data_IF_611941968187
#
_entry.id   IF_611941968187
#
_cell.length_a   1.000
_cell.length_b   1.000
_cell.length_c   1.000
_cell.angle_alpha   90.00
_cell.angle_beta   90.00
_cell.angle_gamma   90.00
#
_symmetry.space_group_name_H-M   'P 1'
#
loop_
_entity.id
_entity.type
_entity.pdbx_description
1 polymer ?
#
# COMPACT_ATOMS: atom_id res chain seq x y z
N UNK A 1 25.39 4.20 3.41
CA UNK A 1 24.14 3.36 4.05
C UNK A 1 23.87 2.00 3.66
N UNK A 2 24.14 0.91 4.17
CA UNK A 2 24.32 -0.40 3.65
C UNK A 2 22.87 -0.90 4.22
N UNK A 3 22.27 -1.27 2.92
CA UNK A 3 20.84 -1.68 2.86
C UNK A 3 20.99 -3.24 3.15
N UNK A 4 20.54 -3.91 4.14
CA UNK A 4 19.96 -5.46 4.68
C UNK A 4 18.58 -5.63 4.46
N UNK A 5 18.22 -6.44 3.80
CA UNK A 5 16.99 -7.16 3.27
C UNK A 5 17.00 -8.38 3.92
N UNK A 6 17.55 -8.57 5.51
CA UNK A 6 17.49 -10.22 6.31
C UNK A 6 16.14 -10.52 6.11
N UNK A 7 14.71 -9.39 6.11
CA UNK A 7 13.63 -10.07 5.85
C UNK A 7 13.40 -9.54 4.28
N UNK A 8 12.48 -10.23 3.61
CA UNK A 8 12.00 -10.24 1.94
C UNK A 8 11.10 -8.68 2.51
N UNK A 9 10.33 -9.34 3.40
CA UNK A 9 8.99 -8.17 3.55
C UNK A 9 9.42 -6.87 4.39
N UNK A 10 10.30 -6.39 4.30
CA UNK A 10 11.08 -4.90 5.00
C UNK A 10 11.02 -4.13 3.63
N UNK A 11 10.99 -4.83 2.19
CA UNK A 11 11.25 -3.84 1.07
C UNK A 11 9.88 -2.97 1.04
N UNK A 12 8.36 -3.36 1.70
CA UNK A 12 7.30 -2.62 1.85
C UNK A 12 7.58 -1.36 2.88
N UNK A 13 8.13 -1.18 3.57
CA UNK A 13 8.24 -0.11 4.39
C UNK A 13 9.23 0.67 3.75
N UNK A 14 10.24 0.48 2.57
CA UNK A 14 10.50 1.58 1.78
C UNK A 14 9.87 1.94 0.38
N UNK A 15 8.60 1.56 0.16
CA UNK A 15 7.92 1.65 -0.96
C UNK A 15 7.49 2.84 -0.87
N UNK A 16 7.11 3.63 0.19
CA UNK A 16 6.84 5.23 0.20
C UNK A 16 7.97 5.99 -0.56
N UNK A 17 9.15 5.37 -0.21
CA UNK A 17 10.27 6.66 -0.89
C UNK A 17 10.60 5.73 -2.04
N UNK A 18 9.44 4.77 -2.63
CA UNK A 18 10.02 4.75 -4.27
C UNK A 18 10.28 5.78 -5.01
N UNK A 19 9.43 6.74 -5.57
CA UNK A 19 9.21 7.76 -5.70
C UNK A 19 10.65 8.67 -5.45
N UNK A 20 11.33 8.49 -4.61
CA UNK A 20 12.18 9.55 -4.31
C UNK A 20 13.92 8.37 -4.57
N UNK A 21 13.96 7.06 -4.29
CA UNK A 21 14.44 6.08 -4.04
C UNK A 21 14.97 6.60 -5.71
N UNK A 22 14.22 5.43 -6.54
CA UNK A 22 14.15 5.72 -7.83
C UNK A 22 13.92 6.66 -8.98
N UNK A 23 13.72 8.18 -8.61
CA UNK A 23 13.66 9.04 -9.06
C UNK A 23 14.19 9.30 -10.86
N UNK A 24 15.20 8.80 -11.01
CA UNK A 24 15.71 9.34 -12.69
C UNK A 24 15.16 7.64 -13.25
N UNK A 25 14.93 6.54 -12.92
CA UNK A 25 14.01 6.08 -13.57
C UNK A 25 12.63 6.02 -13.92
N UNK A 26 12.00 6.83 -12.87
CA UNK A 26 10.61 7.31 -13.57
C UNK A 26 10.32 8.57 -13.77
N UNK A 27 11.83 9.00 -14.48
CA UNK A 27 11.85 10.63 -15.69
C UNK A 27 11.00 10.32 -16.60
N UNK A 28 10.01 11.40 -16.58
CA UNK A 28 9.17 11.56 -17.28
C UNK A 28 7.68 10.83 -17.64
N UNK A 29 7.52 9.84 -16.56
CA UNK A 29 6.60 9.52 -16.27
C UNK A 29 5.61 10.37 -15.46
N UNK A 30 4.24 10.38 -15.36
CA UNK A 30 3.50 11.57 -14.59
C UNK A 30 3.08 10.76 -13.06
N UNK A 31 2.90 9.76 -12.49
CA UNK A 31 2.85 8.75 -11.79
C UNK A 31 3.95 7.47 -11.78
N UNK A 32 4.36 7.03 -10.26
CA UNK A 32 5.00 5.98 -9.96
C UNK A 32 3.90 5.32 -8.91
N UNK A 33 4.30 3.79 -8.21
CA UNK A 33 3.44 3.00 -7.45
C UNK A 33 4.14 1.88 -7.32
N UNK A 34 3.45 1.09 -6.58
CA UNK A 34 3.83 -0.30 -6.53
C UNK A 34 2.57 -1.32 -6.15
N UNK A 35 3.08 -2.37 -6.58
CA UNK A 35 2.59 -3.96 -6.52
C UNK A 35 2.92 -4.85 -5.68
N UNK A 36 1.96 -5.92 -5.47
CA UNK A 36 2.31 -6.96 -4.99
C UNK A 36 2.44 -8.54 -6.35
N UNK A 37 2.75 -9.06 -5.99
CA UNK A 37 3.35 -10.07 -7.00
C UNK A 37 2.61 -11.45 -7.64
N UNK A 38 1.47 -11.61 -6.44
CA UNK A 38 0.48 -12.01 -6.35
C UNK A 38 -0.59 -11.71 -6.72
N UNK A 39 -0.75 -11.51 -7.81
CA UNK A 39 -2.06 -10.49 -8.25
C UNK A 39 -2.64 -10.97 -9.52
N UNK A 40 -3.71 -11.11 -10.34
CA UNK A 40 -4.00 -11.37 -11.65
C UNK A 40 -4.66 -9.95 -11.80
N UNK A 41 -4.11 -9.22 -13.22
CA UNK A 41 -4.63 -7.41 -13.45
C UNK A 41 -5.74 -8.13 -14.41
N UNK A 42 -6.78 -6.98 -14.25
CA UNK A 42 -7.19 -6.67 -15.86
C UNK A 42 -7.10 -5.74 -16.16
N UNK A 43 -7.77 -5.11 -16.96
CA UNK A 43 -7.42 -3.52 -17.50
C UNK A 43 -7.17 -2.23 -16.66
N UNK A 44 -5.68 -2.17 -16.40
CA UNK A 44 -5.56 -1.03 -14.92
C UNK A 44 -6.19 0.43 -15.64
N UNK A 45 -5.64 0.67 -17.04
CA UNK A 45 -5.81 1.69 -17.25
C UNK A 45 -7.31 2.24 -17.16
N UNK A 46 -7.98 1.97 -18.12
CA UNK A 46 -9.21 2.71 -18.14
C UNK A 46 -10.50 2.96 -16.88
N UNK A 47 -9.80 2.10 -15.46
CA UNK A 47 -9.83 2.27 -13.96
C UNK A 47 -9.76 3.12 -13.71
N UNK A 48 -8.35 3.74 -14.05
CA UNK A 48 -7.48 5.06 -12.73
C UNK A 48 -7.61 6.02 -13.97
N UNK A 49 -7.38 5.91 -15.02
CA UNK A 49 -7.26 7.01 -16.22
C UNK A 49 -8.24 8.64 -16.15
N UNK A 50 -9.61 8.59 -15.62
CA UNK A 50 -10.36 9.22 -15.12
C UNK A 50 -9.67 10.25 -14.05
N UNK A 51 -8.94 9.42 -13.40
CA UNK A 51 -8.33 10.15 -11.92
C UNK A 51 -6.77 10.72 -11.97
N UNK A 52 -5.89 9.92 -12.85
CA UNK A 52 -5.23 10.43 -13.52
C UNK A 52 -5.36 11.46 -14.42
N UNK A 53 -5.96 11.76 -15.21
CA UNK A 53 -6.33 13.34 -16.00
C UNK A 53 -6.60 14.69 -15.38
N UNK A 54 -7.15 13.99 -13.97
CA UNK A 54 -7.51 15.14 -12.89
C UNK A 54 -5.96 15.53 -11.99
N UNK A 55 -5.11 14.83 -12.17
CA UNK A 55 -3.99 15.43 -11.60
C UNK A 55 -3.91 14.79 -10.14
N UNK A 56 -4.81 13.31 -9.89
CA UNK A 56 -4.97 13.04 -8.41
C UNK A 56 -3.79 12.82 -7.65
N UNK A 57 -3.02 13.43 -6.80
CA UNK A 57 -2.11 13.07 -6.34
C UNK A 57 -1.52 11.66 -5.74
N UNK A 58 -2.22 11.02 -4.72
CA UNK A 58 -2.27 9.33 -4.90
C UNK A 58 -3.88 8.58 -5.24
N UNK A 59 -3.92 7.54 -5.68
CA UNK A 59 -4.80 6.56 -5.80
C UNK A 59 -4.79 5.51 -5.66
N UNK A 60 -5.21 5.08 -4.86
CA UNK A 60 -6.01 3.75 -4.15
C UNK A 60 -7.03 3.06 -4.56
N UNK A 61 -6.69 1.47 -4.51
CA UNK A 61 -7.90 0.62 -4.89
C UNK A 61 -8.54 -0.10 -3.49
N UNK A 62 -8.78 0.47 -2.41
CA UNK A 62 -9.53 0.21 -1.39
C UNK A 62 -10.41 1.46 -1.39
N UNK A 63 -11.33 2.00 -0.29
CA UNK A 63 -12.22 2.69 -0.02
C UNK A 63 -11.84 2.57 1.34
N UNK A 64 -11.60 1.88 2.02
CA UNK A 64 -11.38 2.18 3.64
C UNK A 64 -9.95 2.16 3.80
N UNK A 65 -9.08 2.10 3.02
CA UNK A 65 -7.43 2.06 3.56
C UNK A 65 -6.51 2.13 1.98
N UNK A 66 -5.67 2.87 2.34
CA UNK A 66 -4.40 2.81 1.87
C UNK A 66 -4.14 1.14 1.00
N UNK A 67 -4.22 0.60 0.23
CA UNK A 67 -3.76 -0.63 0.10
C UNK A 67 -1.92 -1.08 -0.18
N UNK A 68 -1.82 -1.95 0.40
CA UNK A 68 0.00 -2.22 0.31
C UNK A 68 0.25 -3.11 -1.11
N UNK A 69 -0.59 -3.96 -1.58
CA UNK A 69 -0.58 -4.61 -2.56
C UNK A 69 -0.95 -3.51 -3.98
N UNK A 70 -1.71 -2.53 -3.88
CA UNK A 70 -1.13 -1.52 -5.16
C UNK A 70 -1.77 -0.23 -4.60
N UNK A 71 -0.81 1.05 -5.08
CA UNK A 71 -1.18 2.04 -5.06
C UNK A 71 -0.12 3.10 -6.32
N UNK A 72 -0.94 4.31 -6.72
CA UNK A 72 -0.05 5.06 -7.49
C UNK A 72 -0.29 6.48 -6.97
N UNK A 73 1.27 7.34 -7.04
CA UNK A 73 1.33 8.66 -6.36
C UNK A 73 1.92 9.06 -7.76
N UNK A 74 1.36 10.73 -7.69
CA UNK A 74 1.90 11.21 -8.90
C UNK A 74 3.30 11.45 -8.40
N UNK A 75 3.99 11.63 -9.43
CA UNK A 75 5.73 11.97 -9.49
C UNK A 75 6.16 13.50 -9.72
N UNK A 76 5.92 13.72 -8.21
CA UNK A 76 6.35 15.40 -8.09
C UNK A 76 7.18 15.30 -6.78
N UNK A 77 7.96 16.02 -6.65
CA UNK A 77 9.52 15.97 -5.36
C UNK A 77 8.45 15.50 -4.04
N UNK A 78 6.70 16.68 -3.85
CA UNK A 78 6.08 16.50 -2.66
C UNK A 78 5.44 15.59 -2.42
N UNK A 79 4.49 15.02 -3.62
CA UNK A 79 3.72 13.31 -3.29
C UNK A 79 4.97 12.60 -2.75
N UNK A 80 5.96 12.18 -3.74
CA UNK A 80 7.55 11.62 -3.34
C UNK A 80 8.14 11.49 -1.84
N UNK A 81 8.04 12.68 -1.33
CA UNK A 81 8.25 13.08 0.06
C UNK A 81 7.34 12.84 1.02
N UNK A 82 6.21 12.30 0.90
CA UNK A 82 5.14 12.74 1.62
C UNK A 82 5.23 11.53 2.99
N UNK A 83 5.89 10.19 2.92
CA UNK A 83 6.51 9.42 3.90
C UNK A 83 7.32 10.39 5.26
N UNK A 84 7.82 11.62 4.48
CA UNK A 84 8.98 11.96 5.83
C UNK A 84 7.75 13.05 6.57
N UNK A 85 6.75 13.21 6.39
CA UNK A 85 5.61 13.32 7.73
C UNK A 85 5.62 12.62 9.04
N UNK A 86 5.83 11.12 8.48
CA UNK A 86 6.25 11.05 9.59
C UNK A 86 7.56 10.62 10.69
N UNK A 87 7.30 11.12 12.03
CA UNK A 87 9.09 12.06 12.36
C UNK A 87 9.71 10.75 12.54
N UNK A 88 9.65 9.34 12.59
CA UNK A 88 9.83 8.44 12.34
C UNK A 88 10.42 7.27 12.05
N UNK A 89 10.14 8.02 10.65
CA UNK A 89 10.43 7.33 9.42
C UNK A 89 11.53 6.85 9.31
N UNK A 90 12.98 7.32 9.55
CA UNK A 90 14.11 6.78 9.78
C UNK A 90 14.20 5.80 10.89
N UNK A 91 13.40 5.38 11.77
CA UNK A 91 13.65 4.46 12.47
C UNK A 91 12.79 3.32 11.84
N UNK A 92 11.86 3.25 10.99
CA UNK A 92 11.15 2.44 10.10
C UNK A 92 12.67 1.93 9.03
N UNK A 93 12.79 2.86 8.37
CA UNK A 93 14.22 2.55 7.32
C UNK A 93 15.41 2.09 8.12
N UNK A 94 15.78 2.17 9.34
CA UNK A 94 16.98 1.54 9.55
C UNK A 94 16.67 0.31 10.46
N UNK A 95 15.45 -0.10 10.74
CA UNK A 95 15.08 -1.59 11.93
C UNK A 95 15.40 -2.21 10.26
N UNK A 96 16.93 -3.42 10.91
CA UNK A 96 17.01 -4.70 10.00
C UNK A 96 15.62 -5.91 9.91
N UNK A 97 15.22 -5.84 11.43
CA UNK A 97 14.44 -6.94 11.64
C UNK A 97 12.91 -6.87 11.55
N UNK A 98 12.59 -5.97 12.17
CA UNK A 98 11.36 -5.46 11.86
C UNK A 98 10.14 -5.13 10.76
N UNK A 99 9.30 -5.75 9.88
CA UNK A 99 8.30 -4.76 9.00
C UNK A 99 7.02 -4.54 9.96
N UNK A 100 7.30 -3.11 9.37
CA UNK A 100 6.12 -2.15 10.14
C UNK A 100 4.74 -2.43 9.14
N UNK A 101 4.87 -2.45 7.69
CA UNK A 101 3.86 -2.08 6.94
C UNK A 101 3.40 -0.86 6.71
N UNK A 102 4.98 -0.05 6.63
CA UNK A 102 4.57 1.20 6.55
C UNK A 102 3.79 2.18 5.11
N UNK A 103 3.84 1.28 4.11
CA UNK A 103 2.68 1.44 2.91
C UNK A 103 1.48 0.83 2.94
N UNK A 104 0.96 0.89 4.21
CA UNK A 104 -0.41 0.28 4.23
C UNK A 104 -0.85 0.88 5.96
N UNK A 105 -1.81 0.53 5.64
CA UNK A 105 -3.11 0.56 7.02
C UNK A 105 -2.02 -0.39 8.25
N UNK A 106 -1.20 -0.26 8.88
CA UNK A 106 -0.15 -0.67 10.03
C UNK A 106 -0.75 -0.24 10.65
N UNK A 107 -1.47 -1.63 11.58
CA UNK A 107 -1.80 -1.36 13.43
C UNK A 107 -0.10 -1.25 14.29
N UNK A 108 0.73 -1.45 13.29
CA UNK A 108 2.15 -1.70 14.15
C UNK A 108 3.10 -0.57 14.38
N UNK A 109 3.21 -0.13 13.00
CA UNK A 109 4.06 1.50 12.93
C UNK A 109 4.02 2.23 14.16
N UNK A 110 2.51 2.17 14.49
CA UNK A 110 2.47 3.58 15.77
C UNK A 110 2.37 2.94 17.25
N UNK A 111 2.87 1.59 17.33
CA UNK A 111 2.29 1.04 18.85
C UNK A 111 3.80 0.20 19.25
N UNK A 112 4.61 -0.11 18.57
CA UNK A 112 5.96 -0.80 18.52
C UNK A 112 6.74 0.83 18.85
N UNK A 113 7.07 1.61 17.71
CA UNK A 113 7.65 2.47 18.36
C UNK A 113 6.73 3.82 19.43
N UNK A 114 6.30 3.15 20.21
CA UNK A 114 5.89 3.94 21.31
C UNK A 114 6.02 3.28 22.35
N UNK A 115 7.00 3.20 22.77
CA UNK A 115 7.63 2.47 23.98
C UNK A 115 8.73 3.25 24.33
N UNK A 116 9.00 3.34 26.30
CA UNK A 116 8.56 4.71 26.33
C UNK A 116 9.94 5.46 26.92
N UNK A 117 10.95 6.00 26.14
CA UNK A 117 12.00 6.49 27.36
C UNK A 117 12.97 7.12 26.05
N UNK A 118 12.75 7.04 24.66
CA UNK A 118 13.91 6.95 23.98
C UNK A 118 14.04 7.54 22.53
N UNK A 119 14.48 8.81 22.66
CA UNK A 119 15.04 9.51 21.42
C UNK A 119 16.47 10.14 21.84
N UNK A 120 17.55 9.70 21.42
CA UNK A 120 19.11 10.30 21.67
C UNK A 120 19.59 11.20 20.80
N UNK A 121 18.58 12.08 19.79
CA UNK A 121 18.98 12.96 19.27
C UNK A 121 18.64 14.92 20.61
N UNK A 122 19.39 14.74 21.30
CA UNK A 122 19.81 15.88 22.09
C UNK A 122 20.31 15.78 23.41
N UNK A 123 21.77 15.70 23.59
CA UNK A 123 22.48 15.78 24.81
C UNK A 123 23.11 16.76 24.56
N UNK A 124 22.86 17.88 24.66
CA UNK A 124 23.37 18.79 25.60
C UNK A 124 22.39 19.90 25.68
N UNK A 125 22.84 20.29 26.71
CA UNK A 125 22.55 21.82 27.81
C UNK A 125 21.08 21.84 28.71
N UNK A 126 21.57 22.18 29.99
CA UNK A 126 20.63 23.08 30.56
C UNK A 126 19.37 22.54 31.38
N UNK A 127 19.25 21.87 32.54
CA UNK A 127 18.28 22.48 34.25
C UNK A 127 16.62 22.37 33.87
N UNK A 128 15.96 21.72 34.45
CA UNK A 128 15.02 21.05 34.84
C UNK A 128 13.92 21.91 34.54
N UNK A 129 13.37 23.37 34.12
CA UNK A 129 13.01 24.40 33.48
C UNK A 129 12.28 23.91 31.99
N UNK A 130 13.73 23.26 31.13
CA UNK A 130 13.56 22.99 29.92
C UNK A 130 12.62 21.57 29.59
N UNK A 131 12.32 20.45 30.86
CA UNK A 131 11.94 19.16 30.79
C UNK A 131 10.36 19.50 30.66
N UNK A 132 10.23 20.39 31.26
CA UNK A 132 8.72 20.54 31.33
C UNK A 132 8.43 21.25 30.23
N UNK A 133 8.51 22.03 29.71
CA UNK A 133 8.63 22.86 28.29
C UNK A 133 8.36 21.87 27.33
N UNK A 134 9.44 21.20 27.12
CA UNK A 134 9.75 20.22 26.30
C UNK A 134 8.97 19.28 26.33
N UNK A 135 8.37 18.25 27.56
CA UNK A 135 7.53 17.12 27.64
C UNK A 135 5.81 17.87 27.21
N UNK A 136 5.29 19.08 27.13
CA UNK A 136 4.72 20.19 27.08
C UNK A 136 4.24 20.42 25.89
N UNK A 137 5.39 20.60 24.77
CA UNK A 137 5.83 20.40 23.40
C UNK A 137 5.55 19.52 22.85
N UNK A 138 6.55 18.35 23.35
CA UNK A 138 6.08 17.03 23.46
C UNK A 138 4.48 16.53 23.14
N UNK A 139 3.83 16.86 24.32
CA UNK A 139 2.75 16.42 24.53
C UNK A 139 1.78 16.81 22.85
N UNK A 140 2.04 18.01 22.24
CA UNK A 140 1.73 19.15 21.65
C UNK A 140 2.04 18.39 20.34
N UNK A 141 3.37 18.02 19.71
CA UNK A 141 3.87 17.19 18.93
C UNK A 141 3.23 15.82 18.56
N UNK A 142 3.47 15.28 19.88
CA UNK A 142 3.08 13.95 19.83
C UNK A 142 1.39 13.45 19.70
N UNK A 143 0.57 14.80 20.16
CA UNK A 143 -1.08 14.56 19.38
C UNK A 143 -0.96 14.88 18.22
N UNK A 144 0.10 15.68 17.43
CA UNK A 144 0.12 15.75 15.87
C UNK A 144 1.18 14.43 14.91
N UNK A 145 1.72 14.03 15.68
CA UNK A 145 2.46 12.58 15.37
C UNK A 145 1.65 11.37 15.96
N UNK A 146 0.56 11.57 16.54
CA UNK A 146 -0.61 10.51 16.15
C UNK A 146 -1.05 10.37 15.22
N UNK A 147 -1.18 11.26 14.24
CA UNK A 147 -2.08 12.18 12.99
C UNK A 147 -1.22 10.93 11.70
N UNK A 148 -0.02 10.63 12.04
CA UNK A 148 1.12 10.42 10.91
C UNK A 148 1.52 8.98 11.39
N UNK A 149 1.46 7.96 10.85
CA UNK A 149 2.21 6.76 11.26
C UNK A 149 2.28 5.53 10.19
N UNK A 150 1.99 5.86 8.82
CA UNK A 150 1.62 4.93 7.98
C UNK A 150 0.83 5.74 6.58
N UNK A 151 1.69 5.04 5.30
CA UNK A 151 1.11 6.06 4.56
C UNK A 151 -0.35 6.06 3.78
N UNK A 152 -1.58 5.12 5.15
CA UNK A 152 -2.62 5.19 4.66
C UNK A 152 -3.33 6.62 5.64
N UNK A 153 -2.80 6.68 6.94
CA UNK A 153 -3.47 7.74 8.03
C UNK A 153 -2.53 9.43 7.72
N UNK A 154 -0.88 9.04 6.13
CA UNK A 154 -0.93 9.94 5.68
C UNK A 154 -1.37 10.71 4.98
N UNK A 155 -1.85 9.95 3.79
CA UNK A 155 -2.72 10.15 2.92
C UNK A 155 -3.86 10.87 3.00
N UNK A 156 -4.58 10.06 3.64
CA UNK A 156 -5.85 10.44 4.13
C UNK A 156 -6.19 11.55 5.18
N UNK A 157 -5.40 12.11 6.15
CA UNK A 157 -4.89 13.03 6.67
C UNK A 157 -4.73 14.60 5.97
N UNK A 158 -3.64 14.48 4.82
CA UNK A 158 -3.62 15.26 4.11
C UNK A 158 -4.32 15.82 3.52
N UNK A 159 -5.25 14.87 2.52
CA UNK A 159 -6.59 15.14 2.07
C UNK A 159 -8.07 15.54 2.56
N UNK A 160 -7.74 15.44 4.15
CA UNK A 160 -8.66 16.02 4.57
C UNK A 160 -8.65 17.39 4.89
N UNK A 161 -7.36 18.00 5.02
CA UNK A 161 -6.82 19.30 4.98
C UNK A 161 -6.83 20.00 4.12
N UNK A 162 -6.81 19.12 2.42
CA UNK A 162 -7.13 19.98 1.49
C UNK A 162 -5.68 19.78 0.81
N UNK A 163 -4.74 19.65 1.11
CA UNK A 163 -3.32 19.53 0.88
C UNK A 163 -2.98 19.30 -0.16
N UNK A 164 -3.91 17.55 -0.09
CA UNK A 164 -3.61 16.79 -1.49
C UNK A 164 -4.58 16.13 -1.58
N UNK A 165 -4.99 15.70 -3.36
CA UNK A 165 -5.82 14.96 -3.56
C UNK A 165 -5.79 13.14 -3.43
N UNK A 166 -6.70 12.61 -2.75
CA UNK A 166 -6.38 11.52 -2.98
C UNK A 166 -7.57 10.64 -3.57
N UNK A 167 -7.78 9.72 -4.12
CA UNK A 167 -9.04 9.01 -4.84
C UNK A 167 -8.82 7.60 -4.17
N UNK A 168 -9.78 6.92 -4.00
CA UNK A 168 -10.05 5.77 -3.36
C UNK A 168 -11.40 4.85 -3.81
N UNK A 169 -11.26 3.45 -4.26
CA UNK A 169 -12.15 2.70 -4.36
C UNK A 169 -12.41 1.72 -4.88
N UNK A 170 -13.12 1.08 -3.87
CA UNK A 170 -13.21 -0.14 -4.38
C UNK A 170 -13.18 -1.26 -5.98
N UNK A 171 -12.21 -1.45 -6.05
CA UNK A 171 -11.68 -2.33 -7.62
C UNK A 171 -11.27 -3.62 -7.97
N UNK A 172 -11.36 -3.76 -6.56
CA UNK A 172 -10.68 -5.63 -5.90
C UNK A 172 -11.01 -6.44 -5.17
N UNK A 173 -10.38 -7.40 -5.44
CA UNK A 173 -11.85 -9.13 -4.86
C UNK A 173 -10.14 -9.80 -4.54
N UNK A 174 -10.44 -10.86 -3.84
CA UNK A 174 -9.64 -11.68 -2.98
C UNK A 174 -9.72 -12.71 -2.77
N UNK A 175 -9.48 -13.89 -2.95
CA UNK A 175 -9.77 -15.64 -2.30
C UNK A 175 -10.12 -15.46 -0.49
N UNK A 176 -9.29 -14.70 0.00
CA UNK A 176 -9.34 -14.18 1.10
C UNK A 176 -10.46 -13.31 1.78
N UNK A 177 -11.32 -12.21 0.84
CA UNK A 177 -12.17 -11.77 0.92
C UNK A 177 -13.52 -12.58 1.02
N UNK A 178 -13.56 -13.66 -0.15
CA UNK A 178 -14.93 -14.33 -0.31
C UNK A 178 -14.94 -15.24 0.55
N UNK A 179 -13.49 -15.43 1.10
CA UNK A 179 -13.72 -16.61 2.52
C UNK A 179 -14.60 -15.96 3.60
N UNK A 180 -14.23 -14.88 3.86
CA UNK A 180 -14.55 -13.99 5.00
C UNK A 180 -15.69 -13.70 4.96
N UNK A 181 -16.50 -13.56 3.76
CA UNK A 181 -17.99 -13.33 3.40
C UNK A 181 -18.65 -14.93 3.47
N UNK A 182 -18.01 -15.80 3.88
CA UNK A 182 -18.21 -17.03 3.72
C UNK A 182 -19.32 -17.25 1.78
N UNK A 183 -18.34 -17.13 0.87
CA UNK A 183 -18.80 -17.47 -0.57
C UNK A 183 -18.07 -18.09 -1.27
N UNK A 184 -18.80 -19.64 -1.08
CA UNK A 184 -18.01 -20.61 -1.93
C UNK A 184 -17.64 -20.86 -3.15
N UNK A 185 -18.73 -20.41 -3.88
CA UNK A 185 -18.74 -20.30 -5.03
C UNK A 185 -18.29 -19.25 -6.01
N UNK A 186 -17.23 -18.51 -5.29
CA UNK A 186 -16.73 -17.19 -6.42
C UNK A 186 -16.06 -18.09 -7.42
N UNK A 187 -16.51 -16.67 -8.63
CA UNK A 187 -15.74 -17.41 -9.42
C UNK A 187 -15.36 -15.63 -10.31
N UNK A 188 -13.97 -15.43 -10.86
CA UNK A 188 -13.58 -14.44 -11.54
C UNK A 188 -12.99 -14.79 -12.74
N UNK A 189 -13.85 -13.97 -13.84
CA UNK A 189 -13.36 -14.13 -15.00
C UNK A 189 -12.23 -13.21 -15.91
N UNK A 190 -11.27 -13.82 -16.23
CA UNK A 190 -10.14 -12.82 -17.25
C UNK A 190 -10.66 -13.21 -18.39
N UNK A 191 -11.29 -12.05 -19.10
CA UNK A 191 -11.52 -11.84 -20.65
C UNK A 191 -11.15 -10.94 -21.11
N UNK A 192 -9.98 -11.53 -22.45
CA UNK A 192 -9.68 -10.43 -23.45
C UNK A 192 -9.17 -8.97 -22.58
N UNK A 193 -8.15 -9.32 -21.61
CA UNK A 193 -7.55 -8.10 -21.13
C UNK A 193 -8.37 -7.65 -19.79
N UNK A 194 -9.40 -7.61 -19.59
CA UNK A 194 -10.42 -7.53 -18.64
C UNK A 194 -11.28 -8.58 -17.37
N UNK A 195 -11.01 -7.92 -16.40
CA UNK A 195 -11.57 -8.98 -14.83
C UNK A 195 -12.40 -9.41 -14.40
N UNK A 196 -13.27 -9.82 -14.30
CA UNK A 196 -14.64 -9.42 -13.60
C UNK A 196 -15.28 -10.70 -12.72
N UNK A 197 -15.60 -10.03 -11.31
CA UNK A 197 -16.84 -10.68 -10.53
C UNK A 197 -17.64 -11.42 -11.86
N UNK A 198 -17.81 -12.91 -11.53
CA UNK A 198 -18.86 -13.37 -12.47
C UNK A 198 -20.10 -13.42 -11.75
N UNK A 199 -20.35 -13.41 -10.43
CA UNK A 199 -21.34 -13.08 -9.90
C UNK A 199 -22.28 -11.28 -10.01
N UNK A 200 -21.29 -10.47 -9.70
CA UNK A 200 -21.98 -9.11 -9.71
C UNK A 200 -21.93 -8.93 -11.39
N UNK A 201 -21.11 -8.92 -12.21
CA UNK A 201 -20.34 -8.27 -13.38
C UNK A 201 -19.24 -7.22 -13.34
N UNK A 202 -19.08 -7.38 -11.52
CA UNK A 202 -18.35 -6.32 -11.32
C UNK A 202 -16.91 -6.10 -12.20
N UNK A 203 -16.57 -5.19 -12.92
CA UNK A 203 -15.15 -5.01 -13.68
C UNK A 203 -14.23 -4.81 -12.28
N UNK A 204 -13.01 -5.56 -12.39
CA UNK A 204 -11.83 -5.40 -11.01
C UNK A 204 -10.65 -4.72 -12.02
N UNK A 205 -9.93 -4.23 -11.27
CA UNK A 205 -8.48 -3.93 -11.69
C UNK A 205 -7.37 -5.14 -10.94
N UNK A 206 -7.57 -6.00 -10.01
CA UNK A 206 -7.10 -7.14 -9.97
C UNK A 206 -7.68 -8.10 -9.53
N UNK A 207 -7.27 -9.05 -8.71
CA UNK A 207 -8.10 -10.23 -8.11
C UNK A 207 -6.35 -10.26 -7.59
N UNK A 208 -6.97 -11.06 -5.93
CA UNK A 208 -5.47 -11.05 -4.99
C UNK A 208 -4.99 -12.14 -4.17
N UNK A 209 -4.12 -13.25 -4.65
CA UNK A 209 -4.39 -14.49 -4.68
C UNK A 209 -3.39 -15.18 -2.76
N UNK A 210 -3.89 -14.47 -2.18
CA UNK A 210 -3.46 -14.55 -0.75
C UNK A 210 -3.15 -15.79 -0.08
N UNK A 211 -4.59 -16.03 0.10
CA UNK A 211 -4.36 -17.69 0.18
C UNK A 211 -4.16 -18.68 -0.29
N UNK A 212 -4.56 -18.95 -1.58
CA UNK A 212 -5.02 -19.76 -2.49
C UNK A 212 -3.30 -20.42 -3.08
N UNK A 213 -2.75 -19.05 -3.24
CA UNK A 213 -1.07 -20.04 -3.62
C UNK A 213 -0.17 -20.51 -2.73
N UNK A 214 -1.20 -20.74 -1.64
CA UNK A 214 -0.25 -21.63 -0.27
C UNK A 214 -1.03 -22.90 -0.80
N UNK A 215 -2.01 -23.41 -1.37
CA UNK A 215 -3.01 -24.26 -1.11
C UNK A 215 -2.50 -25.63 -2.43
N UNK A 216 -1.95 -26.47 -2.16
CA UNK A 216 -1.22 -27.41 -2.51
C UNK A 216 -2.07 -28.14 -4.01
N UNK A 217 -3.49 -27.70 -3.59
CA UNK A 217 -4.63 -28.41 -4.33
C UNK A 217 -5.09 -27.05 -5.21
N UNK A 218 -4.36 -26.13 -5.22
CA UNK A 218 -4.78 -24.52 -5.84
C UNK A 218 -3.86 -25.25 -7.40
N UNK A 219 -4.79 -25.29 -8.72
CA UNK A 219 -3.75 -25.85 -10.09
C UNK A 219 -3.67 -24.44 -10.91
N UNK A 220 -2.75 -23.79 -10.88
CA UNK A 220 -2.59 -23.04 -12.67
C UNK A 220 -2.69 -24.33 -13.80
N UNK A 221 -4.05 -23.99 -15.10
CA UNK A 221 -3.76 -24.70 -15.78
C UNK A 221 -2.36 -24.30 -16.97
N UNK A 222 -1.72 -25.22 -17.59
CA UNK A 222 -0.71 -24.59 -18.08
C UNK A 222 -1.44 -23.45 -18.76
N UNK A 223 -0.17 -22.34 -18.91
CA UNK A 223 -0.49 -21.13 -19.52
C UNK A 223 -0.05 -21.75 -20.99
N UNK A 224 -1.30 -20.86 -21.78
CA UNK A 224 -1.20 -20.82 -23.02
C UNK A 224 -1.73 -19.52 -23.71
N UNK A 225 -1.73 -19.35 -24.98
CA UNK A 225 -1.71 -17.50 -25.51
C UNK A 225 -3.51 -17.61 -25.37
N UNK A 226 -3.73 -17.64 -23.98
CA UNK A 226 -5.45 -17.52 -24.38
C UNK A 226 -6.05 -16.24 -23.93
N UNK A 227 -7.45 -16.07 -24.18
CA UNK A 227 -7.84 -14.92 -24.62
C UNK A 227 -8.88 -15.02 -23.21
N UNK A 228 -8.92 -16.07 -22.78
CA UNK A 228 -10.17 -16.22 -21.54
C UNK A 228 -9.67 -17.08 -20.63
N UNK A 229 -9.65 -17.13 -19.42
CA UNK A 229 -9.51 -18.14 -18.28
C UNK A 229 -10.72 -17.17 -16.95
N UNK A 230 -11.03 -18.57 -16.33
CA UNK A 230 -11.72 -18.49 -15.17
C UNK A 230 -10.46 -18.77 -13.80
N UNK A 231 -10.60 -17.62 -12.86
CA UNK A 231 -10.55 -18.22 -10.94
C UNK A 231 -11.22 -18.41 -10.70
N UNK A 232 -11.16 -19.40 -9.46
CA UNK A 232 -11.95 -20.04 -8.54
C UNK A 232 -11.11 -20.83 -7.68
N UNK A 233 -11.68 -21.15 -6.39
CA UNK A 233 -11.31 -22.40 -5.57
C UNK A 233 -10.34 -22.94 -5.59
N UNK A 234 -10.50 -23.96 -6.70
CA UNK A 234 -9.51 -24.96 -7.11
C UNK A 234 -8.57 -24.28 -8.27
N UNK A 235 -8.65 -23.79 -8.94
CA UNK A 235 -7.41 -22.90 -9.96
C UNK A 235 -7.66 -21.98 -10.94
N UNK A 236 -6.81 -22.02 -11.60
CA UNK A 236 -7.36 -21.12 -12.63
C UNK A 236 -7.19 -22.02 -13.89
N UNK A 237 -8.57 -21.99 -14.88
CA UNK A 237 -9.10 -22.85 -15.59
C UNK A 237 -9.28 -21.98 -17.33
N UNK A 238 -8.38 -22.45 -18.35
CA UNK A 238 -8.57 -21.89 -19.14
C UNK A 238 -10.01 -22.17 -19.84
N UNK A 239 -10.94 -21.60 -20.36
CA UNK A 239 -11.84 -21.36 -21.42
C UNK A 239 -11.49 -21.37 -22.77
N UNK A 240 -11.88 -22.70 -23.33
CA UNK A 240 -11.55 -22.60 -24.56
C UNK A 240 -13.00 -22.04 -25.02
N UNK A 241 -12.63 -20.68 -26.62
CA UNK A 241 -12.88 -19.63 -26.85
C UNK A 241 -14.21 -20.88 -28.19
#
# INVERSE_FOLDING_TARGET
>A
MSISLDNPYKICDYRPAFGEIFRDWFRGYDYWGYSDLDLVYGNIFPLIEPYMKRKTDVIGVREQYLAGHFALFRNTPEISSLYKLYPYYLRVFSDTHLHYGFDEKSSLVGKKLKHPDESPFTHHFSESLGKAIRRIKYHLATSSARDYRDMDVISKNMAQKGEISLFRKDMVRSDLWYRKQHIPDWEIIWDNGKLFDKKTGEELLHFHLIRSKHDPKFRPEPWHNNNCFLINRTGIHIQES
#
